data_IF_526985201693
#
_entry.id   IF_526985201693
#
_cell.length_a   1.000
_cell.length_b   1.000
_cell.length_c   1.000
_cell.angle_alpha   90.00
_cell.angle_beta   90.00
_cell.angle_gamma   90.00
#
_symmetry.space_group_name_H-M   'P 1'
#
loop_
_entity.id
_entity.type
_entity.pdbx_description
1 polymer ?
#
# COMPACT_ATOMS: atom_id res chain seq x y z
N UNK A 1 18.78 -8.86 -10.52
CA UNK A 1 18.61 -7.46 -11.23
C UNK A 1 18.71 -7.22 -12.78
N UNK A 2 20.06 -7.44 -13.16
CA UNK A 2 20.59 -7.39 -14.67
C UNK A 2 19.50 -7.81 -15.34
N UNK A 3 19.17 -9.09 -15.27
CA UNK A 3 17.97 -9.54 -15.95
C UNK A 3 16.67 -8.55 -16.29
N UNK A 4 16.16 -7.93 -14.77
CA UNK A 4 15.48 -7.50 -15.08
C UNK A 4 15.20 -6.07 -15.97
N UNK A 5 16.65 -5.27 -15.50
CA UNK A 5 16.86 -4.13 -15.91
C UNK A 5 17.16 -4.13 -17.32
N UNK A 6 17.37 -5.20 -18.03
CA UNK A 6 17.67 -5.28 -19.78
C UNK A 6 16.57 -5.71 -20.39
N UNK A 7 15.34 -6.61 -19.37
CA UNK A 7 13.91 -6.36 -20.11
C UNK A 7 13.28 -5.47 -19.75
N UNK A 8 13.30 -4.54 -18.77
CA UNK A 8 12.25 -3.14 -18.85
C UNK A 8 13.03 -1.68 -19.48
N UNK A 9 14.18 -2.04 -20.01
CA UNK A 9 15.18 -0.85 -20.12
C UNK A 9 14.32 0.29 -20.87
N UNK A 10 13.36 -0.31 -21.62
CA UNK A 10 12.50 1.08 -22.55
C UNK A 10 11.91 1.63 -21.73
N UNK A 11 10.90 0.81 -20.85
CA UNK A 11 9.99 1.40 -19.89
C UNK A 11 10.41 2.34 -18.81
N UNK A 12 11.85 1.74 -18.28
CA UNK A 12 12.95 2.33 -17.37
C UNK A 12 13.01 4.08 -18.29
N UNK A 13 13.41 3.64 -19.07
CA UNK A 13 14.11 5.03 -19.54
C UNK A 13 12.94 6.14 -19.88
N UNK A 14 11.93 5.51 -20.86
CA UNK A 14 10.88 6.04 -21.13
C UNK A 14 9.86 7.19 -20.02
N UNK A 15 9.93 6.52 -18.81
CA UNK A 15 9.40 6.95 -17.82
C UNK A 15 10.18 7.15 -16.39
N UNK A 16 11.34 7.56 -17.04
CA UNK A 16 11.80 8.12 -15.74
C UNK A 16 12.24 7.29 -14.86
N UNK A 17 11.99 5.63 -14.51
CA UNK A 17 12.05 4.54 -13.57
C UNK A 17 13.47 4.20 -13.47
N UNK A 18 13.92 3.72 -12.64
CA UNK A 18 14.49 2.75 -11.96
C UNK A 18 14.29 1.46 -10.86
N UNK A 19 15.17 0.63 -11.00
CA UNK A 19 15.29 -0.33 -10.31
C UNK A 19 16.01 -0.42 -9.36
N UNK A 20 16.11 -0.43 -7.75
CA UNK A 20 16.66 -0.42 -6.88
C UNK A 20 16.90 -1.70 -5.87
N UNK A 21 17.80 -2.11 -5.78
CA UNK A 21 18.10 -3.35 -4.82
C UNK A 21 18.23 -2.66 -3.40
N UNK A 22 16.80 -2.95 -2.76
CA UNK A 22 16.79 -2.86 -1.28
C UNK A 22 17.13 -3.69 -0.11
N UNK A 23 17.97 -4.99 -0.53
CA UNK A 23 18.22 -6.09 0.27
C UNK A 23 19.22 -5.69 1.37
N UNK A 24 19.45 -4.94 1.16
CA UNK A 24 20.62 -4.23 2.28
C UNK A 24 19.79 -3.24 3.09
N UNK A 25 19.11 -2.44 3.12
CA UNK A 25 17.88 -1.88 3.82
C UNK A 25 16.59 -2.47 4.84
N UNK A 26 16.93 -2.91 5.64
CA UNK A 26 16.23 -4.33 6.55
C UNK A 26 14.80 -3.33 7.28
N UNK A 27 15.06 -2.09 7.18
CA UNK A 27 14.18 -1.14 7.58
C UNK A 27 13.05 -0.46 6.81
N UNK A 28 12.84 -0.55 4.83
CA UNK A 28 12.81 0.06 4.21
C UNK A 28 11.08 -0.11 4.27
N UNK A 29 10.73 -1.27 4.34
CA UNK A 29 9.29 -1.78 4.78
C UNK A 29 8.86 -1.57 6.02
N UNK A 30 9.58 -1.42 6.98
CA UNK A 30 9.21 -1.39 8.04
C UNK A 30 8.02 0.15 8.48
N UNK A 31 6.52 -0.41 9.16
CA UNK A 31 5.56 0.30 9.10
C UNK A 31 4.98 0.14 11.08
N UNK A 32 4.64 0.98 11.53
CA UNK A 32 3.75 1.20 12.39
C UNK A 32 3.01 2.01 12.27
N UNK A 33 1.70 1.44 12.28
CA UNK A 33 0.16 1.79 12.00
C UNK A 33 -0.77 1.65 12.94
N UNK A 34 -1.53 3.01 13.41
CA UNK A 34 -2.68 2.30 14.28
C UNK A 34 -3.48 1.26 13.76
N UNK A 35 -4.10 1.73 12.43
CA UNK A 35 -5.04 0.98 11.85
C UNK A 35 -4.67 -0.51 11.81
N UNK A 36 -3.28 -0.98 11.70
CA UNK A 36 -2.87 -2.48 11.68
C UNK A 36 -3.03 -3.07 12.99
N UNK A 37 -3.49 -4.32 13.10
CA UNK A 37 -3.46 -4.90 14.69
C UNK A 37 -1.71 -5.29 15.21
N UNK A 38 -0.85 -4.96 14.41
CA UNK A 38 0.81 -5.09 14.77
C UNK A 38 1.36 -4.10 13.50
N UNK A 39 2.98 -3.74 14.54
CA UNK A 39 3.20 -3.28 13.60
C UNK A 39 4.14 -4.36 12.64
N UNK A 40 4.38 -4.19 11.26
CA UNK A 40 5.53 -4.82 10.45
C UNK A 40 7.07 -4.10 10.02
N UNK A 41 7.63 -5.56 10.29
CA UNK A 41 9.10 -5.22 9.97
C UNK A 41 9.58 -5.79 8.54
N UNK A 42 10.29 -5.31 7.79
CA UNK A 42 10.67 -6.31 6.59
C UNK A 42 11.25 -5.25 6.04
N UNK A 43 11.78 -5.79 4.51
CA UNK A 43 12.27 -5.62 3.41
C UNK A 43 11.88 -6.40 1.95
N UNK A 44 11.95 -5.53 1.34
CA UNK A 44 12.02 -6.56 -0.36
C UNK A 44 13.28 -6.55 -1.06
N UNK A 45 13.18 -7.05 -2.32
CA UNK A 45 14.46 -7.53 -3.08
C UNK A 45 14.93 -6.38 -3.55
N UNK A 46 13.56 -6.06 -4.28
CA UNK A 46 14.04 -4.78 -5.29
C UNK A 46 12.46 -3.85 -5.42
N UNK A 47 12.87 -2.60 -5.73
CA UNK A 47 11.69 -1.64 -5.86
C UNK A 47 11.95 -1.23 -7.27
N UNK A 48 10.78 -0.96 -7.97
CA UNK A 48 10.63 0.24 -8.64
C UNK A 48 10.26 1.23 -8.52
N UNK A 49 10.83 2.10 -8.76
CA UNK A 49 10.46 3.71 -8.25
C UNK A 49 10.66 4.82 -9.48
N UNK A 50 10.66 5.60 -9.15
CA UNK A 50 10.50 7.19 -9.69
C UNK A 50 12.49 7.31 -9.25
N UNK A 51 12.96 7.77 -10.38
CA UNK A 51 14.38 8.38 -10.07
C UNK A 51 14.62 9.58 -9.23
N UNK A 52 13.78 10.35 -9.57
CA UNK A 52 13.35 11.49 -8.44
C UNK A 52 13.55 11.07 -6.83
N UNK A 53 12.28 10.17 -6.90
CA UNK A 53 12.10 9.58 -5.36
C UNK A 53 14.03 9.20 -4.72
N UNK A 54 14.49 8.56 -5.49
CA UNK A 54 16.40 8.12 -5.27
C UNK A 54 17.36 9.39 -5.31
N UNK A 55 16.91 10.52 -5.91
CA UNK A 55 18.03 11.61 -5.61
C UNK A 55 17.14 12.26 -3.92
N UNK A 56 15.98 12.16 -3.61
CA UNK A 56 15.96 12.66 -2.26
C UNK A 56 15.70 11.58 -1.36
N UNK A 57 16.94 10.71 -1.29
CA UNK A 57 16.93 9.29 -0.33
C UNK A 57 15.31 8.89 0.25
N UNK A 58 14.05 8.92 -0.37
CA UNK A 58 12.82 8.63 -0.11
C UNK A 58 12.58 7.70 -1.08
N UNK A 59 13.12 6.52 -1.17
CA UNK A 59 12.37 5.86 -2.31
C UNK A 59 10.98 5.41 -2.68
N UNK A 60 10.51 4.97 -1.43
CA UNK A 60 8.78 5.02 -1.29
C UNK A 60 7.81 6.27 -1.79
N UNK A 61 8.56 7.59 -1.96
CA UNK A 61 8.14 8.08 -2.42
C UNK A 61 7.38 8.54 -3.55
N UNK A 62 8.43 7.18 -4.55
CA UNK A 62 7.91 7.45 -6.12
C UNK A 62 7.89 5.83 -6.70
N UNK A 63 7.70 4.85 -5.64
CA UNK A 63 7.60 3.42 -5.76
C UNK A 63 6.13 3.42 -6.64
N UNK A 64 6.58 2.24 -7.69
CA UNK A 64 5.88 1.83 -8.34
C UNK A 64 5.13 0.22 -8.52
N UNK A 65 6.31 -0.63 -7.81
CA UNK A 65 6.43 -1.58 -7.82
C UNK A 65 7.26 -2.14 -6.71
N UNK A 66 6.42 -3.09 -6.12
CA UNK A 66 7.62 -3.80 -4.32
C UNK A 66 8.03 -5.35 -5.39
N UNK A 67 9.55 -5.59 -5.80
CA UNK A 67 9.78 -7.06 -6.22
C UNK A 67 10.30 -7.91 -5.09
N UNK A 68 9.84 -9.52 -4.74
CA UNK A 68 10.17 -10.21 -4.09
C UNK A 68 11.10 -11.23 -5.24
N UNK A 69 11.77 -11.91 -4.74
CA UNK A 69 12.82 -12.27 -5.91
C UNK A 69 12.88 -13.83 -4.87
N UNK A 70 12.71 -14.82 -5.67
CA UNK A 70 12.65 -16.25 -5.44
C UNK A 70 13.85 -17.02 -5.81
N UNK A 71 14.31 -18.30 -5.75
CA UNK A 71 14.96 -19.19 -5.89
C UNK A 71 14.03 -20.50 -7.00
N UNK A 72 12.75 -20.40 -5.99
CA UNK A 72 12.05 -21.20 -6.42
C UNK A 72 10.71 -20.77 -5.31
N UNK A 73 9.62 -20.47 -6.26
CA UNK A 73 8.32 -19.69 -5.99
C UNK A 73 7.60 -20.74 -4.94
N UNK A 74 6.85 -20.46 -3.71
CA UNK A 74 6.60 -21.43 -2.30
C UNK A 74 5.37 -20.84 -2.36
N UNK A 75 4.46 -21.54 -1.73
CA UNK A 75 2.79 -21.08 -1.22
C UNK A 75 2.95 -19.89 -0.12
N UNK A 76 4.12 -19.98 1.16
CA UNK A 76 4.40 -19.23 1.90
C UNK A 76 5.14 -17.98 1.36
N UNK A 77 5.92 -17.89 0.19
CA UNK A 77 6.24 -16.78 -0.32
C UNK A 77 5.24 -15.79 -0.65
N UNK A 78 3.49 -16.33 -1.08
CA UNK A 78 2.78 -15.39 -1.16
C UNK A 78 2.15 -14.25 -0.21
N UNK A 79 2.20 -14.60 1.08
CA UNK A 79 1.90 -14.24 2.33
C UNK A 79 2.68 -13.28 2.55
N UNK A 80 4.23 -13.03 2.45
CA UNK A 80 4.97 -12.44 2.51
C UNK A 80 4.95 -11.47 1.56
N UNK A 81 5.17 -11.37 0.03
CA UNK A 81 4.60 -10.29 -1.34
C UNK A 81 3.29 -9.58 -0.52
N UNK A 82 2.76 -10.18 0.00
CA UNK A 82 1.16 -9.49 0.35
C UNK A 82 1.90 -8.18 1.32
N UNK A 83 2.04 -8.70 2.44
CA UNK A 83 2.61 -8.13 3.64
C UNK A 83 3.52 -7.21 3.08
N UNK A 84 5.22 -7.44 2.18
CA UNK A 84 5.61 -6.24 1.41
C UNK A 84 4.75 -5.20 0.64
N UNK A 85 3.54 -5.49 0.08
CA UNK A 85 2.84 -4.80 -0.74
C UNK A 85 2.04 -4.12 -0.15
N UNK A 86 1.16 -4.03 1.14
CA UNK A 86 0.75 -3.77 1.93
C UNK A 86 1.61 -2.66 2.88
N UNK A 87 2.84 -2.71 3.48
CA UNK A 87 3.76 -1.92 3.52
C UNK A 87 4.07 -1.28 2.81
N UNK A 88 4.58 -0.82 1.47
CA UNK A 88 4.65 -0.34 -0.23
C UNK A 88 3.94 0.60 0.20
N UNK A 89 2.24 -0.02 0.38
CA UNK A 89 1.09 0.86 -0.06
C UNK A 89 0.82 1.71 0.39
N UNK A 90 1.19 1.59 1.87
CA UNK A 90 1.00 2.74 3.23
C UNK A 90 2.13 3.11 3.38
N UNK A 91 3.07 3.35 2.78
CA UNK A 91 4.22 4.23 2.93
C UNK A 91 4.36 5.06 1.39
N UNK A 92 3.80 4.80 0.49
CA UNK A 92 3.51 5.37 -0.78
C UNK A 92 2.71 6.79 -0.25
N UNK A 93 3.16 7.75 -0.91
CA UNK A 93 2.67 9.07 -0.62
C UNK A 93 1.06 9.27 -1.43
N UNK A 94 0.30 9.98 -1.59
CA UNK A 94 -0.83 10.51 -2.49
C UNK A 94 -0.30 10.61 -4.23
N UNK A 95 -1.25 10.06 -4.87
CA UNK A 95 -0.55 9.46 -6.44
C UNK A 95 -0.06 8.95 -6.65
N UNK A 96 0.61 7.78 -5.49
CA UNK A 96 1.76 6.09 -5.75
C UNK A 96 1.18 5.26 -5.72
N UNK A 97 0.51 4.18 -6.53
CA UNK A 97 -0.38 3.04 -6.04
C UNK A 97 0.96 2.00 -6.80
N UNK A 98 1.52 1.32 -5.70
CA UNK A 98 2.53 0.48 -6.15
C UNK A 98 1.35 -0.87 -6.25
N UNK A 99 1.84 -1.91 -7.17
CA UNK A 99 1.47 -2.97 -6.99
C UNK A 99 2.96 -4.56 -6.53
N UNK A 100 2.63 -5.15 -6.23
CA UNK A 100 3.51 -6.48 -5.75
C UNK A 100 4.03 -7.21 -6.59
N UNK A 101 4.76 -7.69 -7.42
CA UNK A 101 5.90 -8.83 -7.95
C UNK A 101 6.48 -9.94 -7.06
N UNK A 102 6.11 -11.51 -6.84
CA UNK A 102 6.75 -12.47 -6.41
C UNK A 102 7.39 -13.31 -7.99
N UNK A 103 8.27 -13.25 -7.63
CA UNK A 103 9.12 -14.12 -9.07
C UNK A 103 10.09 -14.48 -9.05
N UNK A 104 10.34 -16.33 -9.51
CA UNK A 104 11.63 -17.13 -10.07
C UNK A 104 12.63 -16.18 -11.18
N UNK A 105 11.72 -15.20 -11.68
CA UNK A 105 11.88 -14.94 -13.51
C UNK A 105 12.01 -16.17 -14.33
N UNK A 106 11.81 -17.15 -13.73
CA UNK A 106 11.24 -17.93 -14.99
C UNK A 106 9.64 -18.34 -15.06
N UNK A 107 8.83 -18.41 -14.72
CA UNK A 107 7.40 -19.30 -15.09
C UNK A 107 6.52 -18.50 -13.91
N UNK A 108 7.01 -18.17 -12.86
CA UNK A 108 6.03 -18.26 -11.96
C UNK A 108 5.76 -16.36 -11.41
N UNK A 109 5.19 -15.80 -11.90
CA UNK A 109 4.86 -13.76 -12.55
C UNK A 109 3.95 -13.89 -11.51
N UNK A 110 3.94 -13.62 -9.81
CA UNK A 110 2.62 -13.55 -9.49
C UNK A 110 2.60 -12.04 -9.06
N UNK A 111 1.42 -10.98 -9.43
CA UNK A 111 1.13 -9.97 -9.69
C UNK A 111 0.31 -9.74 -8.88
N UNK A 112 0.28 -8.91 -7.64
CA UNK A 112 -0.76 -8.42 -6.70
C UNK A 112 -1.20 -7.26 -6.88
N UNK A 113 -2.16 -6.69 -6.19
CA UNK A 113 -2.54 -5.29 -5.92
C UNK A 113 -4.43 -5.42 -5.34
N UNK A 114 -3.81 -3.60 -5.13
CA UNK A 114 -5.61 -3.92 -4.43
C UNK A 114 -6.46 -3.19 -5.75
N UNK A 115 -7.90 -3.95 -6.05
CA UNK A 115 -9.02 -3.60 -7.20
C UNK A 115 -9.81 -2.27 -6.52
N UNK A 116 -10.65 -1.90 -7.62
CA UNK A 116 -12.13 -0.82 -7.24
C UNK A 116 -12.94 -1.29 -6.12
N UNK A 117 -12.99 -2.38 -6.06
CA UNK A 117 -13.63 -3.03 -4.45
C UNK A 117 -13.20 -3.01 -3.40
N UNK A 118 -11.65 -2.50 -3.41
CA UNK A 118 -10.64 -2.66 -2.09
C UNK A 118 -10.18 -3.42 -1.56
N UNK A 119 -10.42 -5.09 -2.48
CA UNK A 119 -9.86 -6.08 -2.32
C UNK A 119 -8.41 -6.68 -2.84
N UNK A 120 -7.20 -7.27 -2.23
CA UNK A 120 -6.51 -7.74 -3.07
C UNK A 120 -6.65 -8.85 -3.70
N UNK A 121 -6.11 -8.33 -5.26
CA UNK A 121 -6.42 -9.53 -6.28
C UNK A 121 -4.95 -9.73 -6.35
N UNK A 122 -4.60 -10.82 -7.49
CA UNK A 122 -3.59 -11.14 -7.83
C UNK A 122 -3.51 -12.21 -8.80
N UNK A 123 -2.90 -12.13 -9.72
CA UNK A 123 -2.81 -12.64 -10.86
C UNK A 123 -1.55 -13.75 -11.16
N UNK A 124 -1.47 -14.94 -11.62
CA UNK A 124 -0.11 -15.35 -12.06
C UNK A 124 -0.19 -15.56 -13.75
N UNK A 125 0.92 -15.27 -14.21
CA UNK A 125 1.86 -15.10 -15.32
C UNK A 125 2.22 -16.47 -15.34
N UNK A 126 2.57 -16.99 -17.02
CA UNK A 126 3.60 -17.96 -16.91
C UNK A 126 4.77 -17.61 -18.06
N UNK A 127 4.04 -16.76 -18.59
CA UNK A 127 5.06 -16.48 -20.10
C UNK A 127 5.64 -15.21 -19.80
N UNK A 128 6.82 -14.89 -19.83
CA UNK A 128 7.78 -13.79 -19.16
C UNK A 128 7.12 -12.91 -20.29
N UNK A 129 6.81 -12.70 -21.59
CA UNK A 129 6.59 -11.79 -22.06
C UNK A 129 5.85 -10.88 -21.70
N UNK A 130 4.52 -11.89 -21.81
CA UNK A 130 3.24 -11.10 -20.77
C UNK A 130 3.78 -10.70 -19.64
N UNK A 131 4.17 -11.08 -18.81
CA UNK A 131 4.40 -10.36 -17.79
C UNK A 131 5.18 -9.40 -17.74
N UNK A 132 6.23 -8.94 -18.67
CA UNK A 132 6.54 -7.80 -18.82
C UNK A 132 5.78 -6.57 -19.49
N UNK A 133 4.80 -7.03 -20.48
CA UNK A 133 3.98 -6.79 -20.71
C UNK A 133 3.07 -6.13 -19.91
N UNK A 134 2.56 -7.03 -19.22
CA UNK A 134 1.67 -6.24 -17.69
C UNK A 134 2.65 -5.15 -16.79
N UNK A 135 3.79 -5.51 -16.46
CA UNK A 135 4.60 -4.40 -15.51
C UNK A 135 4.66 -3.35 -16.77
N UNK A 136 5.04 -3.25 -17.89
CA UNK A 136 5.01 -1.95 -18.50
C UNK A 136 3.55 -1.04 -18.80
N UNK A 137 2.13 -1.82 -18.40
CA UNK A 137 1.05 -1.21 -18.46
C UNK A 137 0.86 -0.63 -17.14
N UNK A 138 1.29 -1.24 -15.99
CA UNK A 138 1.05 -1.45 -14.57
C UNK A 138 1.75 -0.05 -14.10
N UNK A 139 2.77 0.08 -14.34
CA UNK A 139 3.86 0.67 -13.94
C UNK A 139 3.53 2.31 -14.59
N UNK A 140 3.15 2.47 -15.61
CA UNK A 140 3.45 4.00 -16.23
C UNK A 140 2.18 4.78 -15.50
N UNK A 141 1.46 4.11 -15.22
CA UNK A 141 0.28 4.96 -14.50
C UNK A 141 0.84 5.34 -12.57
N UNK A 142 0.81 6.01 -12.30
CA UNK A 142 0.95 5.72 -10.32
C UNK A 142 -0.23 6.34 -9.73
N UNK A 143 -1.52 6.88 -10.68
CA UNK A 143 -2.18 7.47 -9.70
C UNK A 143 -3.33 6.19 -9.64
N UNK A 144 -4.16 6.48 -8.16
CA UNK A 144 -4.56 5.29 -7.86
C UNK A 144 -6.24 5.96 -8.73
N UNK A 145 -6.90 4.53 -8.87
CA UNK A 145 -8.09 4.85 -9.90
C UNK A 145 -8.36 4.56 -11.21
N UNK A 146 -7.07 5.14 -11.69
CA UNK A 146 -6.90 5.50 -12.96
C UNK A 146 -7.16 3.88 -13.77
N UNK A 147 -7.77 3.06 -14.89
CA UNK A 147 -7.85 2.25 -15.64
C UNK A 147 -6.61 1.91 -16.43
N UNK A 148 -6.22 0.44 -16.40
CA UNK A 148 -4.82 0.04 -17.60
C UNK A 148 -5.37 -1.05 -18.04
N UNK A 149 -5.00 -1.09 -19.48
CA UNK A 149 -5.42 -1.79 -20.44
C UNK A 149 -3.91 -3.05 -20.69
N UNK A 150 -4.05 -4.49 -20.53
CA UNK A 150 -3.11 -5.19 -20.64
C UNK A 150 -3.19 -6.10 -22.17
N UNK A 151 -2.33 -6.85 -22.91
CA UNK A 151 -2.88 -7.04 -24.63
C UNK A 151 -3.77 -8.46 -23.86
N UNK A 152 -3.47 -9.12 -22.74
CA UNK A 152 -4.12 -10.69 -23.11
C UNK A 152 -4.92 -10.92 -21.93
N UNK A 153 -5.77 -9.59 -21.04
CA UNK A 153 -6.21 -9.68 -20.07
C UNK A 153 -7.70 -8.99 -20.99
N UNK A 154 -8.46 -9.42 -21.06
CA UNK A 154 -10.12 -9.04 -21.86
C UNK A 154 -10.60 -8.03 -21.64
N UNK A 155 -10.03 -7.17 -20.22
CA UNK A 155 -10.95 -6.31 -19.45
C UNK A 155 -10.10 -5.11 -19.02
N UNK A 156 -10.27 -3.89 -18.78
CA UNK A 156 -9.70 -3.09 -18.36
C UNK A 156 -9.22 -3.22 -16.19
N UNK A 157 -7.98 -2.92 -15.52
CA UNK A 157 -7.99 -3.20 -14.90
C UNK A 157 -7.42 -1.81 -13.71
N UNK A 158 -7.68 -1.62 -12.42
CA UNK A 158 -7.41 -0.42 -11.74
C UNK A 158 -7.20 -0.96 -10.53
N UNK A 159 -6.08 -0.41 -9.94
CA UNK A 159 -5.15 -0.21 -8.77
C UNK A 159 -5.76 0.80 -7.94
N UNK A 160 -5.72 0.79 -5.96
CA UNK A 160 -5.64 1.06 -5.49
C UNK A 160 -4.73 1.25 -4.20
N UNK A 161 -4.56 2.12 -3.30
CA UNK A 161 -3.31 2.30 -2.82
C UNK A 161 -4.67 1.84 -1.54
N UNK A 162 -3.88 0.60 -0.36
CA UNK A 162 -4.65 0.41 0.75
C UNK A 162 -4.73 1.90 1.79
N UNK A 163 -4.00 2.55 1.77
CA UNK A 163 -3.40 3.43 2.56
C UNK A 163 -5.07 4.62 2.65
N UNK A 164 -5.73 4.86 1.22
CA UNK A 164 -6.61 5.25 0.72
C UNK A 164 -7.94 4.91 1.45
N UNK A 165 -8.06 3.46 1.63
CA UNK A 165 -9.62 2.90 2.30
C UNK A 165 -9.34 2.57 3.56
N UNK A 166 -8.41 2.12 4.27
CA UNK A 166 -7.65 1.02 5.10
C UNK A 166 -8.99 2.50 6.64
N UNK A 167 -9.66 1.48 6.73
CA UNK A 167 -10.22 2.66 8.07
C UNK A 167 -9.43 2.66 9.10
N UNK A 168 -9.58 3.91 9.91
CA UNK A 168 -8.55 4.05 11.05
C UNK A 168 -9.65 3.32 11.93
N UNK A 169 -8.48 3.02 12.96
CA UNK A 169 -9.71 1.92 14.27
C UNK A 169 -10.51 2.85 15.08
N UNK A 170 -11.70 2.72 14.93
CA UNK A 170 -12.63 2.57 15.97
C UNK A 170 -11.56 2.75 17.25
N UNK A 171 -11.28 3.76 17.98
CA UNK A 171 -11.10 4.33 19.17
C UNK A 171 -11.46 3.84 20.44
N UNK A 172 -12.87 3.47 19.91
CA UNK A 172 -13.87 2.94 20.95
C UNK A 172 -14.57 4.27 21.64
N UNK A 173 -14.28 5.90 21.15
CA UNK A 173 -14.88 6.61 21.96
C UNK A 173 -16.62 6.58 21.83
N UNK A 174 -17.03 6.10 20.49
CA UNK A 174 -18.46 5.78 20.56
C UNK A 174 -19.00 4.95 21.24
N UNK A 175 -18.78 3.86 21.34
CA UNK A 175 -18.67 2.47 21.70
C UNK A 175 -18.99 3.38 23.43
N UNK A 176 -18.28 3.63 23.88
CA UNK A 176 -17.53 4.46 25.33
C UNK A 176 -18.89 5.15 25.74
N UNK A 177 -19.05 6.16 24.84
CA UNK A 177 -19.92 7.27 24.98
C UNK A 177 -21.46 6.52 24.80
N UNK A 178 -21.82 5.46 23.60
CA UNK A 178 -23.30 4.81 24.06
C UNK A 178 -23.17 3.97 25.57
N UNK A 179 -22.15 3.41 26.07
CA UNK A 179 -22.34 3.12 27.46
C UNK A 179 -23.04 4.29 28.79
N UNK A 180 -22.12 4.93 28.38
CA UNK A 180 -22.09 6.52 29.17
C UNK A 180 -23.58 6.98 28.91
N UNK A 181 -24.34 6.88 28.05
CA UNK A 181 -25.29 7.53 27.55
C UNK A 181 -27.06 6.14 28.58
N UNK A 182 -26.60 5.12 28.32
CA UNK A 182 -27.15 3.54 28.50
C UNK A 182 -27.24 3.96 30.33
N UNK A 183 -26.34 4.50 30.67
CA UNK A 183 -26.39 4.49 32.57
C UNK A 183 -26.57 6.08 32.81
N UNK A 184 -27.28 6.92 32.13
CA UNK A 184 -27.38 8.54 32.53
C UNK A 184 -28.21 8.63 33.62
N UNK A 185 -28.89 7.39 33.92
CA UNK A 185 -29.90 7.58 35.23
C UNK A 185 -28.95 7.23 36.42
N UNK A 186 -28.12 6.43 36.45
CA UNK A 186 -27.06 6.08 37.52
C UNK A 186 -25.93 7.12 37.59
N UNK A 187 -25.57 7.27 37.08
CA UNK A 187 -23.91 8.34 36.34
C UNK A 187 -24.63 9.63 36.72
N UNK A 188 -23.76 10.52 37.99
CA UNK A 188 -23.58 12.22 37.60
C UNK A 188 -23.60 12.61 36.49
N UNK A 189 -24.40 13.74 36.69
CA UNK A 189 -25.18 14.60 35.93
C UNK A 189 -24.11 15.56 35.17
N UNK A 190 -22.42 15.93 36.09
CA UNK A 190 -21.98 17.02 35.73
C UNK A 190 -20.77 15.83 35.07
N UNK A 191 -20.45 14.59 35.52
CA UNK A 191 -19.49 13.58 35.00
C UNK A 191 -20.19 13.51 33.72
N UNK A 192 -21.33 13.16 33.26
CA UNK A 192 -21.90 12.84 31.85
C UNK A 192 -22.28 13.81 31.18
N UNK A 193 -21.95 15.04 31.62
CA UNK A 193 -21.77 16.50 30.74
C UNK A 193 -19.90 16.53 30.09
N UNK A 194 -19.73 16.35 31.21
CA UNK A 194 -17.74 16.25 30.51
C UNK A 194 -17.65 15.59 29.74
N UNK A 195 -18.29 13.90 29.42
CA UNK A 195 -17.73 13.25 28.95
C UNK A 195 -18.40 13.42 27.35
N UNK A 196 -19.31 14.25 27.33
CA UNK A 196 -20.09 14.29 26.50
C UNK A 196 -19.60 15.74 25.56
N UNK A 197 -18.41 16.69 26.05
CA UNK A 197 -17.74 17.59 25.99
C UNK A 197 -16.63 16.87 25.16
N UNK A 198 -16.06 16.14 25.92
CA UNK A 198 -14.68 15.35 25.40
C UNK A 198 -15.01 14.96 24.43
N UNK A 199 -16.22 13.82 24.21
CA UNK A 199 -15.95 13.13 22.83
C UNK A 199 -16.37 14.55 21.76
N UNK A 200 -17.45 15.32 22.09
CA UNK A 200 -17.30 15.77 21.22
C UNK A 200 -16.36 17.38 20.68
N UNK A 201 -15.07 16.66 21.35
CA UNK A 201 -14.13 17.52 21.01
C UNK A 201 -13.51 16.91 20.10
N UNK A 202 -13.00 15.41 20.24
CA UNK A 202 -12.26 14.12 19.83
C UNK A 202 -13.04 14.06 18.48
N UNK A 203 -13.86 14.40 18.21
CA UNK A 203 -15.18 14.24 17.04
C UNK A 203 -14.76 15.69 16.17
N UNK A 204 -14.76 16.64 16.70
CA UNK A 204 -14.16 18.07 15.67
C UNK A 204 -12.94 18.01 15.36
N UNK A 205 -12.04 17.37 16.60
CA UNK A 205 -10.71 16.96 15.88
C UNK A 205 -9.93 16.08 14.81
N UNK A 206 -10.81 15.10 15.15
CA UNK A 206 -10.63 14.16 13.76
C UNK A 206 -11.46 14.75 12.69
N UNK A 207 -12.15 15.70 12.41
CA UNK A 207 -12.89 16.47 11.65
C UNK A 207 -11.32 16.78 10.20
N UNK A 208 -11.90 16.58 9.40
CA UNK A 208 -10.26 17.24 8.09
C UNK A 208 -9.95 18.42 8.31
N UNK A 209 -11.47 18.92 8.42
CA UNK A 209 -11.45 20.64 8.67
C UNK A 209 -10.89 21.50 9.45
N UNK A 210 -10.59 20.77 10.45
CA UNK A 210 -10.24 21.14 12.13
C UNK A 210 -9.03 20.89 12.55
N UNK A 211 -8.68 19.94 11.86
CA UNK A 211 -7.51 18.83 12.38
C UNK A 211 -6.18 19.53 12.59
N UNK A 212 -6.09 20.72 11.80
CA UNK A 212 -4.54 21.93 11.99
C UNK A 212 -4.56 22.62 12.69
N UNK A 213 -5.78 22.95 13.56
CA UNK A 213 -5.95 23.94 14.79
C UNK A 213 -5.59 23.67 16.06
N UNK A 214 -5.57 21.92 16.10
CA UNK A 214 -5.26 21.63 17.37
C UNK A 214 -3.67 21.13 17.12
N UNK A 215 -3.02 21.23 16.46
CA UNK A 215 -1.41 21.06 15.96
C UNK A 215 -0.47 22.03 17.10
#
# INVERSE_FOLDING_TARGET
MTYLETHLKGVLDENGLSLLDVTKDISVLSISDPRLPFGMKGTTDVLLVDIRSIQHIEPLAGVRMVVKLKKKVERRHKAQAFGELVAASMKAPMDCTPIGLLTDLTDQWHFSWFNEKKVLTHLRIVHPKNAFDFIAKAVVEPASSKPFRVPFIGRELTKFKIDDFLPMPDDGADEMMERYELMADVVEPEFLMARRMDYARQLVQSMPMYADLYK
#
